data_IF_068110999702
#
_entry.id   IF_068110999702
#
_cell.length_a   1.000
_cell.length_b   1.000
_cell.length_c   1.000
_cell.angle_alpha   90.00
_cell.angle_beta   90.00
_cell.angle_gamma   90.00
#
_symmetry.space_group_name_H-M   'P 1'
#
loop_
_entity.id
_entity.type
_entity.pdbx_description
1 polymer ?
#
# COMPACT_ATOMS: atom_id res chain seq x y z
N UNK A 1 26.63 -3.71 4.30
CA UNK A 1 25.82 -3.76 4.70
C UNK A 1 24.67 -2.31 4.56
N UNK A 2 25.43 -1.33 4.38
CA UNK A 2 25.07 -0.32 3.93
C UNK A 2 24.13 0.24 2.45
N UNK A 3 25.07 -0.14 1.84
CA UNK A 3 24.46 -0.16 -0.02
C UNK A 3 22.50 -0.32 -0.13
N UNK A 4 22.78 -1.57 0.54
CA UNK A 4 21.13 -1.70 0.53
C UNK A 4 19.83 -0.40 1.45
N UNK A 5 20.67 -0.20 2.47
CA UNK A 5 19.68 0.49 3.67
C UNK A 5 19.47 2.07 2.74
N UNK A 6 21.08 2.34 2.11
CA UNK A 6 20.84 3.57 1.65
C UNK A 6 19.74 3.46 0.39
N UNK A 7 19.43 2.31 -0.49
CA UNK A 7 18.51 2.28 -1.05
C UNK A 7 17.12 2.43 -0.93
N UNK A 8 16.85 1.82 0.24
CA UNK A 8 15.07 1.66 0.91
C UNK A 8 15.30 3.34 1.38
N UNK A 9 16.10 3.74 1.96
CA UNK A 9 15.67 5.52 1.99
C UNK A 9 15.23 5.96 1.01
N UNK A 10 16.54 5.75 0.22
CA UNK A 10 16.21 6.37 -1.22
C UNK A 10 14.83 5.91 -2.00
N UNK A 11 14.14 5.09 -1.46
CA UNK A 11 12.93 4.65 -2.05
C UNK A 11 11.81 5.35 -1.09
N UNK A 12 12.42 5.51 0.17
CA UNK A 12 10.94 6.19 1.18
C UNK A 12 10.97 7.68 0.69
N UNK A 13 12.56 8.46 0.58
CA UNK A 13 12.08 9.66 0.16
C UNK A 13 11.52 10.24 -0.84
N UNK A 14 11.54 9.19 -2.25
CA UNK A 14 10.91 8.98 -3.51
C UNK A 14 9.49 8.90 -3.12
N UNK A 15 9.01 8.06 -2.44
CA UNK A 15 7.86 8.03 -2.22
C UNK A 15 7.08 9.04 -1.37
N UNK A 16 8.09 9.86 -0.19
CA UNK A 16 7.42 11.47 0.13
C UNK A 16 7.73 11.95 -1.04
N UNK A 17 8.70 12.24 -1.74
CA UNK A 17 8.78 13.55 -2.59
C UNK A 17 7.17 13.48 -3.64
N UNK A 18 6.93 12.08 -3.88
CA UNK A 18 5.90 11.76 -4.67
C UNK A 18 4.67 12.16 -4.34
N UNK A 19 4.56 11.81 -3.59
CA UNK A 19 3.27 11.88 -2.08
C UNK A 19 3.33 13.49 -2.11
N UNK A 20 4.45 14.74 -1.61
CA UNK A 20 4.19 16.28 -1.76
C UNK A 20 3.70 16.75 -3.25
N UNK A 21 4.61 16.03 -4.21
CA UNK A 21 3.84 16.46 -5.75
C UNK A 21 2.24 16.33 -6.03
N UNK A 22 1.89 14.82 -6.15
CA UNK A 22 0.46 15.05 -5.71
C UNK A 22 -0.26 16.11 -5.08
N UNK A 23 -0.28 16.17 -3.95
CA UNK A 23 -0.18 17.36 -2.76
C UNK A 23 -0.97 18.13 -3.60
N UNK A 24 0.44 19.16 -4.02
CA UNK A 24 1.18 20.27 -4.67
C UNK A 24 0.05 20.54 -6.43
N UNK A 25 -0.32 19.77 -6.49
CA UNK A 25 -0.58 19.22 -8.04
C UNK A 25 -2.00 19.11 -8.01
N UNK A 26 -2.62 19.07 -6.61
CA UNK A 26 -4.31 19.13 -6.93
C UNK A 26 -4.56 20.44 -5.67
N UNK A 27 -3.52 21.30 -4.79
CA UNK A 27 -3.84 22.16 -4.67
C UNK A 27 -3.89 23.53 -6.04
N UNK A 28 -2.73 23.19 -6.42
CA UNK A 28 -2.97 24.15 -8.06
C UNK A 28 -4.74 24.36 -8.80
N UNK A 29 -5.12 23.22 -8.75
CA UNK A 29 -5.97 23.34 -9.72
C UNK A 29 -7.52 24.15 -8.69
N UNK A 30 -7.58 25.00 -8.75
CA UNK A 30 -9.06 25.43 -8.20
C UNK A 30 -10.06 24.23 -8.67
N UNK A 31 -10.67 23.24 -8.34
CA UNK A 31 -11.06 22.18 -9.40
C UNK A 31 -12.60 22.82 -8.46
N UNK A 32 -13.50 22.76 -9.20
CA UNK A 32 -14.76 23.03 -8.97
C UNK A 32 -15.63 22.33 -8.22
N UNK A 33 -16.16 23.04 -7.10
CA UNK A 33 -17.05 21.44 -6.46
C UNK A 33 -17.72 20.01 -7.64
N UNK A 34 -17.97 18.98 -7.35
CA UNK A 34 -18.56 18.30 -8.16
C UNK A 34 -19.93 18.55 -8.66
N UNK A 35 -19.91 18.84 -9.96
CA UNK A 35 -21.37 19.01 -10.71
C UNK A 35 -22.08 17.72 -10.08
N UNK A 36 -23.11 18.06 -9.26
CA UNK A 36 -23.95 16.66 -9.04
C UNK A 36 -24.48 16.25 -10.27
N UNK A 37 -23.67 14.26 -10.21
CA UNK A 37 -24.40 13.54 -11.54
C UNK A 37 -22.47 13.65 -11.81
N UNK A 38 -21.73 14.15 -11.91
CA UNK A 38 -20.12 13.43 -12.28
C UNK A 38 -19.61 12.35 -11.14
N UNK A 39 -19.27 11.32 -11.03
CA UNK A 39 -18.55 10.55 -10.20
C UNK A 39 -17.42 11.25 -10.14
N UNK A 40 -16.67 11.16 -8.77
CA UNK A 40 -15.04 11.83 -8.80
C UNK A 40 -13.99 11.12 -9.84
N UNK A 41 -14.62 10.23 -10.69
CA UNK A 41 -13.91 9.60 -11.17
C UNK A 41 -13.61 9.55 -13.12
N UNK A 42 -13.45 11.16 -13.06
CA UNK A 42 -12.83 11.55 -14.21
C UNK A 42 -11.16 11.00 -13.92
N UNK A 43 -10.48 10.83 -12.43
CA UNK A 43 -9.38 10.48 -12.02
C UNK A 43 -9.07 9.09 -11.55
N UNK A 44 -10.29 8.22 -11.71
CA UNK A 44 -9.81 6.89 -11.68
C UNK A 44 -8.73 6.49 -12.48
N UNK A 45 -7.95 6.64 -13.35
CA UNK A 45 -6.55 5.61 -14.32
C UNK A 45 -5.84 6.40 -13.12
N UNK A 46 -5.67 7.75 -12.43
CA UNK A 46 -4.48 8.82 -11.99
C UNK A 46 -4.41 8.18 -10.53
N UNK A 47 -5.59 7.52 -10.03
CA UNK A 47 -5.96 6.74 -8.76
C UNK A 47 -4.73 5.98 -9.29
N UNK A 48 -5.27 4.52 -9.92
CA UNK A 48 -4.35 3.66 -10.39
C UNK A 48 -3.34 3.84 -10.47
N UNK A 49 -2.75 4.75 -11.30
CA UNK A 49 -1.17 5.36 -11.09
C UNK A 49 -0.60 5.24 -10.13
N UNK A 50 -0.80 6.01 -8.83
CA UNK A 50 -0.86 6.14 -7.90
C UNK A 50 -0.13 5.25 -6.95
N UNK A 51 -1.07 4.12 -6.79
CA UNK A 51 -1.08 2.90 -5.96
C UNK A 51 0.07 2.13 -6.79
N UNK A 52 0.37 1.95 -7.99
CA UNK A 52 0.80 0.93 -8.50
C UNK A 52 2.08 1.82 -8.31
N UNK A 53 2.72 3.01 -8.55
CA UNK A 53 3.62 3.60 -7.57
C UNK A 53 4.07 3.08 -6.58
N UNK A 54 3.47 3.33 -5.58
CA UNK A 54 3.10 3.01 -3.90
C UNK A 54 3.82 1.35 -3.68
N UNK A 55 3.12 0.54 -4.38
CA UNK A 55 2.99 -1.04 -4.77
C UNK A 55 4.38 -1.33 -4.92
N UNK A 56 5.26 -0.35 -6.11
CA UNK A 56 5.86 -0.81 -6.57
C UNK A 56 7.50 -0.18 -5.03
N UNK A 57 6.98 1.07 -4.89
CA UNK A 57 7.34 1.17 -3.69
C UNK A 57 8.03 0.67 -2.65
N UNK A 58 6.57 -0.21 -2.43
CA UNK A 58 6.59 -1.43 -0.90
C UNK A 58 7.58 -2.55 -1.66
N UNK A 59 7.33 -3.36 -2.94
CA UNK A 59 8.23 -3.96 -3.06
C UNK A 59 9.37 -3.93 -3.14
N UNK A 60 10.27 -2.65 -3.87
CA UNK A 60 11.38 -2.25 -3.41
C UNK A 60 11.70 -2.47 -2.13
N UNK A 61 11.43 -2.13 -1.49
CA UNK A 61 11.43 -1.94 -0.09
C UNK A 61 11.85 -3.14 0.20
N UNK A 62 11.15 -4.33 0.12
CA UNK A 62 10.97 -5.53 0.53
C UNK A 62 12.40 -6.78 -0.32
N UNK A 63 12.55 -6.15 -1.26
CA UNK A 63 12.91 -7.03 -2.18
C UNK A 63 14.61 -6.20 -1.79
N UNK A 64 15.12 -4.98 -1.74
CA UNK A 64 15.81 -4.33 -0.98
C UNK A 64 16.50 -5.21 0.24
N UNK A 65 15.67 -5.54 1.47
CA UNK A 65 15.87 -5.99 2.78
C UNK A 65 15.43 -7.84 2.50
N UNK A 66 15.40 -8.41 1.29
CA UNK A 66 15.44 -9.74 1.35
C UNK A 66 16.83 -9.62 0.63
N UNK A 67 17.65 -8.97 0.22
CA UNK A 67 18.89 -8.55 -0.63
C UNK A 67 20.09 -8.47 0.36
N UNK A 68 19.81 -8.08 1.59
CA UNK A 68 20.57 -7.70 2.66
C UNK A 68 21.08 -9.18 3.88
N UNK A 69 22.63 -9.30 3.87
CA UNK A 69 22.76 -10.29 4.52
C UNK A 69 22.29 -10.88 5.73
N UNK A 70 21.59 -10.29 6.52
CA UNK A 70 20.98 -10.36 7.56
C UNK A 70 19.58 -9.88 7.49
N UNK A 71 18.72 -10.93 6.52
CA UNK A 71 17.75 -9.96 6.31
C UNK A 71 16.53 -10.51 7.20
N UNK A 72 15.50 -9.42 7.79
CA UNK A 72 14.90 -9.53 8.91
C UNK A 72 13.97 -10.94 8.38
N UNK A 73 13.21 -10.80 7.29
CA UNK A 73 12.78 -12.49 6.99
C UNK A 73 12.91 -13.42 7.02
N UNK A 74 14.21 -14.01 7.50
CA UNK A 74 14.65 -15.29 8.16
C UNK A 74 14.69 -15.61 9.52
N UNK A 75 13.93 -14.78 10.28
CA UNK A 75 13.45 -14.93 11.89
C UNK A 75 12.67 -15.66 11.89
N UNK A 76 12.62 -16.75 12.81
CA UNK A 76 11.14 -17.61 12.73
C UNK A 76 10.22 -16.65 13.62
N UNK A 77 10.09 -15.42 13.82
CA UNK A 77 8.87 -14.89 14.40
C UNK A 77 8.37 -14.49 12.97
N UNK A 78 8.45 -14.37 11.53
CA UNK A 78 7.28 -14.24 10.55
C UNK A 78 7.13 -15.74 10.16
N UNK A 79 7.06 -16.72 11.07
CA UNK A 79 6.27 -17.50 10.77
C UNK A 79 4.93 -17.14 11.81
N UNK A 80 5.06 -16.62 12.18
CA UNK A 80 3.50 -15.73 12.93
C UNK A 80 2.94 -15.16 12.40
N UNK A 81 4.04 -14.23 11.30
CA UNK A 81 3.93 -12.99 10.77
C UNK A 81 2.45 -12.85 10.62
N UNK A 82 1.64 -14.07 9.57
CA UNK A 82 0.53 -14.03 8.44
C UNK A 82 -0.64 -13.96 9.44
N UNK A 83 -0.58 -14.17 11.04
CA UNK A 83 -1.55 -14.16 12.11
C UNK A 83 -1.43 -12.70 12.80
N UNK A 84 -0.21 -12.21 12.64
CA UNK A 84 -0.49 -10.90 12.62
C UNK A 84 -0.81 -10.11 11.86
N UNK A 85 -0.31 -9.88 11.17
CA UNK A 85 -1.08 -9.20 9.99
C UNK A 85 -2.25 -9.35 9.36
N UNK A 86 -2.83 -10.71 9.77
CA UNK A 86 -4.39 -10.69 9.58
C UNK A 86 -5.10 -9.87 11.23
N UNK A 87 -4.51 -9.97 11.85
CA UNK A 87 -5.48 -9.32 13.07
C UNK A 87 -4.97 -7.57 12.95
N UNK A 88 -4.30 -7.50 12.64
CA UNK A 88 -3.37 -5.68 12.36
C UNK A 88 -4.82 -5.42 11.05
N UNK A 89 -4.86 -6.15 9.98
CA UNK A 89 -5.73 -6.16 9.34
C UNK A 89 -7.24 -6.10 9.40
N UNK A 90 -7.90 -7.23 10.26
CA UNK A 90 -8.97 -6.98 10.92
C UNK A 90 -9.13 -5.46 11.34
N UNK A 91 -8.02 -5.43 12.44
CA UNK A 91 -8.39 -4.73 13.74
C UNK A 91 -8.13 -2.79 12.68
N UNK A 92 -7.43 -2.48 11.50
CA UNK A 92 -8.02 -1.54 10.26
C UNK A 92 -8.94 -1.36 9.78
N UNK A 93 -9.77 -2.50 9.24
CA UNK A 93 -10.44 -2.27 8.92
C UNK A 93 -11.60 -2.09 9.59
N UNK A 94 -11.80 -2.39 11.09
CA UNK A 94 -13.43 -1.94 12.22
C UNK A 94 -13.08 -0.71 12.48
N UNK A 95 -11.63 -0.32 12.57
CA UNK A 95 -11.45 1.48 12.43
C UNK A 95 -11.69 1.70 11.64
N UNK A 96 -11.31 1.74 10.62
CA UNK A 96 -11.99 2.30 9.32
C UNK A 96 -13.18 2.41 9.26
N UNK A 97 -14.14 1.21 9.15
CA UNK A 97 -15.95 1.04 9.44
C UNK A 97 -16.53 2.14 10.38
N UNK A 98 -15.56 2.04 12.00
CA UNK A 98 -16.15 2.64 12.91
C UNK A 98 -16.06 4.54 12.71
N UNK A 99 -14.58 5.20 12.04
CA UNK A 99 -14.58 6.19 11.63
C UNK A 99 -15.23 6.64 10.42
N UNK A 100 -15.91 5.50 9.15
CA UNK A 100 -16.94 5.67 8.39
C UNK A 100 -18.22 6.48 8.65
N UNK A 101 -18.17 5.84 9.41
CA UNK A 101 -20.09 4.99 10.13
C UNK A 101 -20.19 6.08 10.98
N UNK A 102 -19.65 6.61 12.31
CA UNK A 102 -19.58 7.09 13.51
C UNK A 102 -19.10 8.48 13.55
N UNK A 103 -17.71 8.02 12.72
CA UNK A 103 -16.54 9.63 12.89
C UNK A 103 -16.80 10.53 11.62
N UNK A 104 -15.97 11.92 11.83
CA UNK A 104 -15.49 12.52 10.83
C UNK A 104 -14.99 12.17 10.02
N UNK A 105 -14.74 11.48 9.87
CA UNK A 105 -14.02 10.63 8.45
C UNK A 105 -14.15 11.43 7.00
N UNK A 106 -15.66 11.35 6.47
CA UNK A 106 -15.57 12.02 5.57
C UNK A 106 -15.33 13.74 5.46
N UNK A 107 -16.21 14.46 7.17
CA UNK A 107 -15.24 15.42 7.02
C UNK A 107 -13.89 15.81 6.59
N UNK A 108 -12.61 15.08 7.67
CA UNK A 108 -11.68 14.73 7.62
C UNK A 108 -11.01 14.73 6.08
N UNK A 109 -11.71 14.08 5.34
CA UNK A 109 -11.46 13.66 3.96
C UNK A 109 -11.73 14.60 3.15
N UNK A 110 -13.03 15.35 3.30
CA UNK A 110 -13.21 16.46 2.11
C UNK A 110 -12.26 17.43 2.25
N UNK A 111 -11.87 17.77 3.86
CA UNK A 111 -11.12 18.92 4.32
C UNK A 111 -9.39 18.80 3.33
N UNK A 112 -9.14 17.29 4.23
CA UNK A 112 -7.84 16.57 3.41
C UNK A 112 -7.69 15.28 2.40
N UNK A 113 -8.03 15.85 1.32
CA UNK A 113 -8.06 14.21 0.45
C UNK A 113 -7.01 14.12 0.50
N UNK A 114 -5.59 14.19 0.87
CA UNK A 114 -4.47 13.29 0.85
C UNK A 114 -4.41 12.30 1.84
N UNK A 115 -5.55 12.38 2.73
CA UNK A 115 -5.71 11.42 4.07
C UNK A 115 -6.26 10.03 3.33
N UNK A 116 -7.29 9.99 2.16
CA UNK A 116 -7.55 9.64 1.28
C UNK A 116 -6.21 8.31 0.52
N UNK A 117 -5.07 8.85 0.09
CA UNK A 117 -4.33 8.27 -0.29
C UNK A 117 -3.71 7.44 0.71
N UNK A 118 -3.42 8.22 1.72
CA UNK A 118 -2.49 8.06 3.13
C UNK A 118 -3.28 6.38 3.70
N UNK A 119 -4.50 7.04 3.49
CA UNK A 119 -5.21 5.44 3.83
C UNK A 119 -5.15 4.39 3.06
N UNK A 120 -5.53 4.74 1.90
CA UNK A 120 -5.79 3.38 0.67
C UNK A 120 -3.73 3.05 0.87
N UNK A 121 -3.28 3.78 0.71
CA UNK A 121 -1.56 3.49 0.83
C UNK A 121 -1.40 2.49 1.93
N UNK A 122 -2.09 2.45 3.37
CA UNK A 122 -1.72 1.76 4.41
C UNK A 122 -2.34 0.68 4.11
N UNK A 123 -3.68 0.54 3.68
CA UNK A 123 -4.17 -0.94 3.44
C UNK A 123 -3.52 -1.50 2.55
N UNK A 124 -2.97 -1.37 1.22
CA UNK A 124 -2.65 -1.67 0.37
C UNK A 124 -0.95 -2.60 0.81
N UNK A 125 -0.43 -1.65 1.47
CA UNK A 125 1.13 -2.22 2.53
C UNK A 125 0.51 -3.03 3.01
N UNK A 126 -0.34 -3.43 3.82
CA UNK A 126 -1.05 -4.28 4.60
C UNK A 126 -1.32 -5.65 3.95
N UNK A 127 -1.93 -5.48 2.26
CA UNK A 127 -2.14 -5.77 2.12
C UNK A 127 -1.53 -7.03 1.11
N UNK A 128 -0.22 -6.06 0.82
CA UNK A 128 1.07 -6.92 0.77
C UNK A 128 1.92 -7.59 0.92
N UNK A 129 2.01 -6.76 2.43
CA UNK A 129 2.65 -7.36 3.90
C UNK A 129 1.61 -8.77 4.47
N UNK A 130 0.51 -8.96 4.06
CA UNK A 130 -0.43 -10.02 4.68
C UNK A 130 0.20 -11.28 3.81
N UNK A 131 -0.09 -10.96 2.00
CA UNK A 131 0.47 -12.02 1.34
C UNK A 131 2.02 -12.56 0.88
N UNK A 132 2.89 -11.40 1.52
CA UNK A 132 4.03 -12.06 1.29
C UNK A 132 4.30 -12.52 2.81
N UNK A 133 3.85 -12.44 3.48
CA UNK A 133 3.75 -13.34 4.95
C UNK A 133 3.82 -14.79 4.66
N UNK A 134 2.43 -15.28 4.27
CA UNK A 134 1.89 -16.27 3.52
C UNK A 134 2.92 -16.85 2.44
N UNK A 135 3.23 -16.45 1.73
CA UNK A 135 3.88 -16.74 0.54
C UNK A 135 5.20 -17.39 1.18
N UNK A 136 5.65 -16.25 2.25
CA UNK A 136 7.39 -16.67 2.89
C UNK A 136 7.48 -17.42 3.73
N UNK A 137 6.03 -17.93 4.48
CA UNK A 137 5.33 -18.79 5.44
C UNK A 137 5.73 -20.78 4.41
N UNK A 138 4.63 -20.48 3.98
CA UNK A 138 5.03 -22.09 2.98
C UNK A 138 5.95 -22.03 2.71
N UNK A 139 7.09 -21.37 1.90
CA UNK A 139 8.68 -20.98 1.38
C UNK A 139 9.46 -20.98 2.84
N UNK A 140 9.59 -21.41 3.89
CA UNK A 140 9.98 -20.75 4.28
C UNK A 140 11.11 -21.53 4.76
N UNK A 141 11.24 -22.95 4.55
CA UNK A 141 12.27 -23.69 4.29
C UNK A 141 13.35 -23.81 2.80
N UNK A 142 12.53 -23.22 1.98
CA UNK A 142 13.66 -23.02 0.48
C UNK A 142 14.59 -22.06 0.71
N UNK A 143 14.72 -21.51 1.76
CA UNK A 143 15.75 -19.75 1.77
C UNK A 143 15.53 -19.11 0.72
N UNK A 144 14.53 -19.04 0.07
CA UNK A 144 14.62 -18.09 -1.58
C UNK A 144 13.46 -17.07 -0.97
N UNK A 145 14.03 -16.51 0.25
CA UNK A 145 12.89 -14.83 0.37
C UNK A 145 12.69 -13.78 -1.15
N UNK A 146 13.74 -13.60 -1.70
CA UNK A 146 13.28 -13.02 -2.84
C UNK A 146 12.47 -13.57 -3.91
N UNK A 147 12.24 -15.28 -4.17
CA UNK A 147 10.75 -15.69 -4.27
C UNK A 147 9.64 -15.18 -4.16
N UNK A 148 9.88 -15.11 -2.62
CA UNK A 148 8.40 -14.91 -1.98
C UNK A 148 8.19 -12.99 -1.98
N UNK A 149 8.90 -12.42 -2.56
CA UNK A 149 8.83 -11.28 -2.75
C UNK A 149 8.29 -10.88 -4.09
N UNK A 150 9.16 -11.66 -5.06
CA UNK A 150 8.29 -11.13 -6.88
C UNK A 150 6.76 -12.33 -6.58
N UNK A 151 6.47 -13.41 -5.71
CA UNK A 151 5.02 -13.80 -6.01
C UNK A 151 4.28 -12.81 -5.56
N UNK A 152 4.52 -12.43 -4.33
CA UNK A 152 3.75 -11.29 -3.86
C UNK A 152 2.93 -9.96 -4.47
N UNK A 153 4.28 -9.28 -4.81
CA UNK A 153 3.89 -8.27 -5.93
C UNK A 153 3.11 -8.59 -6.99
N UNK A 154 3.02 -10.12 -7.53
CA UNK A 154 1.74 -10.55 -8.55
C UNK A 154 0.77 -10.83 -7.63
N UNK A 155 0.64 -11.99 -6.66
CA UNK A 155 -0.37 -11.59 -6.00
C UNK A 155 -1.18 -10.33 -5.60
N UNK A 156 -0.33 -9.11 -5.44
CA UNK A 156 -0.81 -8.46 -4.67
C UNK A 156 -1.82 -7.64 -5.94
N UNK A 157 -1.21 -7.28 -6.89
CA UNK A 157 -1.54 -6.78 -8.05
C UNK A 157 -2.80 -6.99 -8.77
N UNK A 158 -2.75 -8.46 -9.34
CA UNK A 158 -4.05 -9.50 -9.15
C UNK A 158 -5.12 -8.97 -8.15
N UNK A 159 -4.67 -8.98 -7.12
CA UNK A 159 -5.89 -8.84 -5.92
C UNK A 159 -6.59 -6.82 -6.34
N UNK A 160 -5.46 -6.61 -6.34
CA UNK A 160 -5.71 -4.93 -6.57
C UNK A 160 -6.19 -4.42 -8.13
N UNK A 161 -6.09 -5.34 -8.73
CA UNK A 161 -6.60 -5.01 -10.28
C UNK A 161 -7.87 -5.26 -10.59
N UNK A 162 -8.19 -6.41 -9.82
CA UNK A 162 -9.60 -7.61 -9.60
C UNK A 162 -10.50 -6.82 -8.96
N UNK A 163 -10.15 -5.46 -7.62
CA UNK A 163 -11.04 -5.27 -6.93
C UNK A 163 -10.96 -3.96 -7.82
N UNK A 164 -10.74 -3.27 -8.65
CA UNK A 164 -10.87 -2.03 -9.46
C UNK A 164 -11.27 -2.96 -10.81
N UNK A 165 -11.23 -3.48 -11.33
CA UNK A 165 -12.35 -4.34 -11.90
C UNK A 165 -13.87 -4.33 -11.83
N UNK A 166 -13.91 -5.20 -10.66
CA UNK A 166 -15.05 -5.24 -10.43
C UNK A 166 -15.99 -4.16 -9.55
N UNK A 167 -15.30 -3.07 -9.21
CA UNK A 167 -15.72 -1.86 -8.91
C UNK A 167 -15.00 -1.08 -9.20
N UNK A 168 -15.31 -0.39 -10.66
CA UNK A 168 -14.61 0.50 -11.64
C UNK A 168 -15.20 1.93 -10.73
N UNK A 169 -16.33 2.36 -10.51
CA UNK A 169 -16.58 2.91 -9.62
C UNK A 169 -16.58 3.72 -8.37
N UNK A 170 -15.59 3.02 -7.60
CA UNK A 170 -14.67 3.37 -6.25
C UNK A 170 -13.40 3.98 -6.81
#
# INVERSE_FOLDING_TARGET
MAKWSTFQILVIANVILFMFMLERMVSSRTIQPPTAGEPAVNSSFSTLIVYIIILIGVYLLFLFEAKKNRDIFRHKAWLKMPQVSFVIAIASTVLFLVMATIGPLFAWVEQFRFLLYLLGSVFLFMTYLFIFSLIHKSRFDEKRVEGAVHWSLIWTTVLFAGTFYLFPSL
#
